data_IF_472047743326
#
_entry.id   IF_472047743326
#
_cell.length_a   1.000
_cell.length_b   1.000
_cell.length_c   1.000
_cell.angle_alpha   90.00
_cell.angle_beta   90.00
_cell.angle_gamma   90.00
#
_symmetry.space_group_name_H-M   'P 1'
#
loop_
_entity.id
_entity.type
_entity.pdbx_description
1 polymer ?
#
# COMPACT_ATOMS: atom_id res chain seq x y z
N UNK A 1 -11.83 -27.83 -27.05
CA UNK A 1 -12.05 -26.56 -26.24
C UNK A 1 -11.95 -25.99 -25.00
N UNK A 2 -12.49 -27.27 -24.25
CA UNK A 2 -12.05 -27.19 -22.40
C UNK A 2 -11.04 -26.49 -22.55
N UNK A 3 -9.47 -27.43 -22.90
CA UNK A 3 -8.21 -26.70 -22.21
C UNK A 3 -8.04 -25.46 -22.81
N UNK A 4 -8.55 -24.47 -23.57
CA UNK A 4 -8.09 -23.54 -23.89
C UNK A 4 -8.83 -22.45 -22.84
N UNK A 5 -10.24 -22.63 -22.92
CA UNK A 5 -11.11 -22.47 -21.60
C UNK A 5 -10.47 -21.93 -19.72
N UNK A 6 -9.79 -22.88 -19.72
CA UNK A 6 -8.80 -23.66 -18.10
C UNK A 6 -7.89 -22.33 -18.43
N UNK A 7 -7.31 -22.32 -19.75
CA UNK A 7 -6.02 -21.55 -19.76
C UNK A 7 -6.02 -20.25 -19.30
N UNK A 8 -7.15 -19.58 -20.58
CA UNK A 8 -7.43 -18.17 -20.16
C UNK A 8 -8.30 -17.98 -19.08
N UNK A 9 -8.69 -18.47 -18.14
CA UNK A 9 -9.27 -18.75 -16.68
C UNK A 9 -7.92 -18.23 -15.95
N UNK A 10 -7.21 -18.79 -16.19
CA UNK A 10 -5.50 -19.01 -15.19
C UNK A 10 -4.94 -17.61 -15.51
N UNK A 11 -4.90 -17.53 -16.49
CA UNK A 11 -4.39 -16.31 -16.77
C UNK A 11 -4.63 -14.93 -16.56
N UNK A 12 -6.48 -14.97 -16.22
CA UNK A 12 -6.96 -14.10 -15.74
C UNK A 12 -6.54 -13.45 -14.16
N UNK A 13 -6.15 -14.19 -13.49
CA UNK A 13 -5.79 -14.41 -12.04
C UNK A 13 -4.28 -14.06 -11.82
N UNK A 14 -3.76 -13.53 -13.06
CA UNK A 14 -2.43 -13.36 -12.72
C UNK A 14 -2.64 -11.33 -13.21
N UNK A 15 -2.73 -10.95 -12.29
CA UNK A 15 -2.61 -9.60 -11.69
C UNK A 15 -1.42 -9.00 -11.96
N UNK A 16 -1.77 -7.40 -12.42
CA UNK A 16 -0.45 -7.05 -12.27
C UNK A 16 -0.22 -6.34 -11.23
N UNK A 17 0.71 -7.04 -10.15
CA UNK A 17 1.62 -5.89 -9.04
C UNK A 17 2.11 -4.80 -9.42
N UNK A 18 1.11 -3.26 -9.69
CA UNK A 18 2.39 -1.87 -9.32
C UNK A 18 3.20 -1.91 -8.08
N UNK A 19 4.51 -1.38 -8.60
CA UNK A 19 5.29 -1.27 -7.59
C UNK A 19 5.77 0.40 -7.83
N UNK A 20 5.15 1.09 -7.32
CA UNK A 20 5.48 2.75 -7.68
C UNK A 20 6.88 2.77 -6.87
N UNK A 21 8.40 2.85 -6.84
CA UNK A 21 9.06 3.33 -6.37
C UNK A 21 9.16 4.75 -6.63
N UNK A 22 8.87 5.17 -5.36
CA UNK A 22 8.80 7.14 -5.49
C UNK A 22 10.56 7.20 -5.06
N UNK A 23 11.04 7.73 -5.80
CA UNK A 23 12.28 8.58 -5.47
C UNK A 23 12.13 9.88 -5.11
N UNK A 24 12.52 10.03 -3.69
CA UNK A 24 12.01 11.62 -3.16
C UNK A 24 13.39 12.90 -3.94
N UNK A 25 13.25 13.49 -4.25
CA UNK A 25 13.90 14.58 -4.83
C UNK A 25 15.50 15.21 -3.94
N UNK A 26 15.63 14.87 -2.81
CA UNK A 26 16.81 14.63 -1.98
C UNK A 26 17.49 13.31 -1.67
N UNK A 27 18.18 12.97 -2.37
CA UNK A 27 18.73 11.82 -1.80
C UNK A 27 18.52 10.78 -0.79
N UNK A 28 17.88 11.31 -0.05
CA UNK A 28 17.19 10.26 0.86
C UNK A 28 15.96 9.13 -0.53
N UNK A 29 16.32 8.00 -0.24
CA UNK A 29 15.20 7.31 -0.91
C UNK A 29 13.81 6.70 0.20
N UNK A 30 13.25 7.59 -0.10
CA UNK A 30 11.73 7.20 0.54
C UNK A 30 11.10 6.37 -0.36
N UNK A 31 9.87 5.85 0.19
CA UNK A 31 9.45 4.61 -0.05
C UNK A 31 7.64 4.67 -0.09
N UNK A 32 6.95 4.54 -0.58
CA UNK A 32 5.56 4.04 -0.77
C UNK A 32 5.18 3.00 -0.50
N UNK A 33 4.38 2.37 0.59
CA UNK A 33 4.58 1.12 1.42
C UNK A 33 3.02 0.91 1.13
N UNK A 34 2.13 0.34 0.42
CA UNK A 34 0.92 0.00 0.70
C UNK A 34 0.78 -0.92 0.92
N UNK A 35 0.06 -0.90 2.00
CA UNK A 35 -0.43 -2.28 2.96
C UNK A 35 -2.02 -2.61 3.05
N UNK A 36 -2.85 -1.78 1.76
CA UNK A 36 -3.97 -2.05 1.84
C UNK A 36 -4.67 -3.47 1.81
N UNK A 37 -6.28 -3.56 1.95
CA UNK A 37 -6.88 -5.10 2.09
C UNK A 37 -7.63 -5.46 3.38
N UNK A 38 -8.68 -5.82 3.37
CA UNK A 38 -9.65 -6.23 4.30
C UNK A 38 -8.53 -6.72 5.43
N UNK A 39 -8.62 -6.56 6.21
CA UNK A 39 -7.92 -7.08 7.74
C UNK A 39 -6.56 -7.00 8.20
N UNK A 40 -6.04 -5.45 6.98
CA UNK A 40 -4.56 -5.50 7.17
C UNK A 40 -4.90 -4.54 7.82
N UNK A 41 -4.06 -4.17 8.84
CA UNK A 41 -3.63 -3.28 9.78
C UNK A 41 -2.20 -2.20 9.63
N UNK A 42 -2.32 -1.21 10.29
CA UNK A 42 -0.87 -0.48 10.51
C UNK A 42 0.36 -1.19 10.61
N UNK A 43 0.10 -2.49 11.29
CA UNK A 43 1.61 -3.46 11.74
C UNK A 43 1.71 -4.09 10.49
N UNK A 44 0.97 -4.52 8.95
CA UNK A 44 1.55 -4.44 8.03
C UNK A 44 2.73 -3.56 7.20
N UNK A 45 2.17 -2.52 7.15
CA UNK A 45 2.71 -1.57 6.93
C UNK A 45 4.36 -1.06 7.53
N UNK A 46 4.23 -1.56 8.24
CA UNK A 46 5.59 -1.28 9.59
C UNK A 46 6.50 -2.56 8.68
N UNK A 47 6.06 -3.76 9.27
CA UNK A 47 6.67 -4.97 8.63
C UNK A 47 7.39 -4.73 7.24
N UNK A 48 6.28 -4.52 6.36
CA UNK A 48 7.14 -4.32 5.05
C UNK A 48 7.61 -3.38 4.85
N UNK A 49 7.98 -1.88 5.53
CA UNK A 49 9.03 -0.95 5.45
C UNK A 49 10.15 -1.37 6.02
N UNK A 50 9.95 -2.23 7.44
CA UNK A 50 11.58 -3.07 7.80
C UNK A 50 12.08 -3.68 6.49
N UNK A 51 11.65 -4.37 6.15
CA UNK A 51 11.90 -5.27 5.30
C UNK A 51 12.55 -4.48 3.65
N UNK A 52 11.76 -3.23 3.33
CA UNK A 52 12.47 -2.58 2.79
C UNK A 52 13.30 -2.08 2.78
N UNK A 53 13.45 -1.14 4.03
CA UNK A 53 14.50 -0.57 4.77
C UNK A 53 15.76 -1.27 5.08
N UNK A 54 15.70 -2.82 4.80
CA UNK A 54 16.30 -3.48 4.68
C UNK A 54 16.68 -3.58 6.44
N UNK A 55 16.26 -3.49 7.48
CA UNK A 55 15.83 -3.18 8.75
C UNK A 55 17.40 -2.28 9.67
N UNK A 56 17.70 -1.31 8.49
CA UNK A 56 18.34 0.02 8.91
C UNK A 56 17.47 1.15 9.79
N UNK A 57 16.08 0.79 10.19
CA UNK A 57 14.94 1.61 10.60
C UNK A 57 14.68 2.76 9.34
N UNK A 58 13.80 3.21 9.97
CA UNK A 58 12.75 4.62 9.15
C UNK A 58 12.36 5.20 9.62
N UNK A 59 11.64 6.81 9.61
CA UNK A 59 10.76 7.65 9.43
C UNK A 59 9.81 7.67 8.94
N UNK A 60 8.65 7.88 9.88
CA UNK A 60 7.51 7.48 8.84
C UNK A 60 7.03 9.36 8.69
N UNK A 61 6.38 9.57 7.39
CA UNK A 61 6.60 10.90 7.12
C UNK A 61 5.13 11.60 6.65
N UNK A 62 4.56 10.36 6.43
CA UNK A 62 3.06 10.23 6.19
C UNK A 62 2.22 9.60 6.34
N UNK A 63 0.76 9.17 6.22
CA UNK A 63 -0.24 7.97 6.47
C UNK A 63 -1.14 8.25 5.63
N UNK A 64 -1.70 7.19 4.86
CA UNK A 64 -3.27 7.68 4.08
C UNK A 64 -4.53 8.11 5.42
N UNK A 65 -3.93 8.18 6.75
CA UNK A 65 -4.69 8.14 7.77
C UNK A 65 -4.81 9.67 8.56
N UNK A 66 -3.47 10.53 8.03
CA UNK A 66 -3.02 11.55 8.26
C UNK A 66 -3.85 12.68 8.16
N UNK A 67 -4.23 12.52 6.48
CA UNK A 67 -5.45 13.49 6.02
C UNK A 67 -6.46 13.62 6.54
N UNK A 68 -7.17 14.34 7.75
CA UNK A 68 -8.58 14.58 8.28
C UNK A 68 -9.14 15.03 6.75
N UNK A 69 -9.68 13.46 6.03
CA UNK A 69 -11.29 13.77 5.53
C UNK A 69 -11.74 14.46 6.34
N UNK A 70 -12.03 15.96 5.55
CA UNK A 70 -13.25 16.74 5.84
C UNK A 70 -14.63 16.13 5.68
N UNK A 71 -14.74 14.90 5.21
CA UNK A 71 -15.73 14.45 4.37
C UNK A 71 -17.07 13.97 5.23
N UNK A 72 -18.05 14.76 4.84
CA UNK A 72 -19.63 14.56 5.15
C UNK A 72 -20.26 13.44 4.35
N UNK A 73 -19.95 12.11 5.51
CA UNK A 73 -19.86 10.95 4.84
C UNK A 73 -21.71 10.33 5.02
N UNK A 74 -22.74 9.87 4.41
CA UNK A 74 -23.75 10.16 4.61
C UNK A 74 -24.43 9.03 5.46
N UNK A 75 -23.27 8.30 5.93
CA UNK A 75 -23.65 7.18 7.56
C UNK A 75 -22.12 7.74 8.44
N UNK A 76 -21.29 9.18 8.14
CA UNK A 76 -20.22 9.59 9.27
C UNK A 76 -18.97 8.28 9.16
N UNK A 77 -18.70 7.63 7.86
CA UNK A 77 -18.30 6.25 7.60
C UNK A 77 -17.80 6.31 6.41
N UNK A 78 -16.19 6.24 6.43
CA UNK A 78 -15.52 6.11 4.94
C UNK A 78 -15.14 4.59 4.83
N UNK A 79 -15.55 4.00 4.10
CA UNK A 79 -15.42 2.90 3.58
C UNK A 79 -13.69 2.42 2.84
N UNK A 80 -13.63 3.23 2.19
CA UNK A 80 -12.47 3.68 1.19
C UNK A 80 -11.13 3.79 2.10
N UNK A 81 -11.44 4.60 3.42
CA UNK A 81 -10.23 5.00 4.42
C UNK A 81 -9.81 3.81 5.72
N UNK A 82 -10.38 2.59 5.40
CA UNK A 82 -10.32 1.42 6.03
C UNK A 82 -9.93 0.19 4.65
N UNK A 83 -10.16 0.48 3.73
CA UNK A 83 -9.43 -0.34 2.35
C UNK A 83 -8.04 0.21 1.95
N UNK A 84 -7.57 1.47 2.23
CA UNK A 84 -6.89 2.28 1.31
C UNK A 84 -5.77 2.02 2.52
N UNK A 85 -4.42 1.80 3.04
CA UNK A 85 -3.23 1.74 3.86
C UNK A 85 -2.21 2.24 3.26
N UNK A 86 -1.42 3.48 3.00
CA UNK A 86 -0.68 3.41 2.58
C UNK A 86 0.42 4.41 3.47
N UNK A 87 1.63 4.53 3.59
CA UNK A 87 2.40 5.12 4.25
C UNK A 87 3.73 5.19 3.71
N UNK A 88 4.17 6.29 3.51
CA UNK A 88 5.74 7.18 3.14
C UNK A 88 6.61 7.21 4.35
N UNK A 89 7.67 6.62 4.04
CA UNK A 89 8.67 6.08 4.68
C UNK A 89 10.03 6.55 4.17
N UNK A 90 10.93 6.93 5.35
CA UNK A 90 12.06 7.19 4.72
C UNK A 90 12.91 6.62 5.53
N UNK A 91 13.77 5.30 4.67
CA UNK A 91 14.91 4.80 5.35
C UNK A 91 16.03 5.57 5.78
N UNK A 92 16.70 5.09 6.84
CA UNK A 92 17.89 5.71 7.83
C UNK A 92 19.43 5.47 6.45
#
# INVERSE_FOLDING_TARGET
MNKLIVVIAILALAGCTTNAKTHAKRGVSGIVVDCSGLGSGWEKCRKRADKECKGAGYKVVARSDDAKEEDEYPFGFNPAGYLTRTMLVICR
#
